data_IF_109821966105
#
_entry.id   IF_109821966105
#
_cell.length_a   1.000
_cell.length_b   1.000
_cell.length_c   1.000
_cell.angle_alpha   90.00
_cell.angle_beta   90.00
_cell.angle_gamma   90.00
#
_symmetry.space_group_name_H-M   'P 1'
#
loop_
_entity.id
_entity.type
_entity.pdbx_description
1 polymer ?
#
# COMPACT_ATOMS: atom_id res chain seq x y z
N UNK A 1 -19.67 5.04 22.38
CA UNK A 1 -18.80 4.92 20.80
C UNK A 1 -17.63 4.99 21.19
N UNK A 2 -16.73 4.27 21.28
CA UNK A 2 -15.42 4.04 21.39
C UNK A 2 -14.91 4.94 20.38
N UNK A 3 -13.88 5.68 20.58
CA UNK A 3 -13.08 6.54 19.85
C UNK A 3 -12.37 5.31 18.72
N UNK A 4 -12.99 5.91 17.40
CA UNK A 4 -12.05 5.56 16.09
C UNK A 4 -10.86 5.41 16.45
N UNK A 5 -10.04 4.53 17.23
CA UNK A 5 -8.55 4.91 17.25
C UNK A 5 -7.90 5.50 16.09
N UNK A 6 -7.00 6.71 16.26
CA UNK A 6 -6.40 7.02 15.15
C UNK A 6 -6.15 5.81 14.77
N UNK A 7 -5.85 6.07 13.46
CA UNK A 7 -4.96 4.40 12.53
C UNK A 7 -3.71 4.59 12.53
N UNK A 8 -2.91 5.87 13.10
CA UNK A 8 -1.64 6.19 13.32
C UNK A 8 -1.25 5.51 14.86
N UNK A 9 -2.05 5.97 15.66
CA UNK A 9 -1.74 5.01 17.42
C UNK A 9 -2.38 3.72 16.82
N UNK A 10 -2.96 3.25 16.26
CA UNK A 10 -2.99 2.12 16.23
C UNK A 10 -1.82 1.34 16.07
N UNK A 11 -1.13 1.63 14.81
CA UNK A 11 0.25 1.33 13.85
C UNK A 11 1.73 1.46 15.09
N UNK A 12 0.47 2.60 15.76
CA UNK A 12 2.08 2.53 16.64
C UNK A 12 1.86 1.87 18.09
N UNK A 13 0.35 1.29 17.92
CA UNK A 13 0.58 0.19 19.13
C UNK A 13 1.05 -1.31 19.14
N UNK A 14 0.67 -1.31 17.55
CA UNK A 14 1.10 -2.78 16.94
C UNK A 14 3.02 -2.58 16.95
N UNK A 15 3.67 -1.75 17.22
CA UNK A 15 5.14 -1.79 17.37
C UNK A 15 5.26 -1.30 19.00
N UNK A 16 4.53 -1.24 19.97
CA UNK A 16 4.68 -0.83 21.44
C UNK A 16 4.61 0.91 21.43
N UNK A 17 4.54 1.18 20.81
CA UNK A 17 4.78 2.98 20.56
C UNK A 17 5.82 3.39 19.82
N UNK A 18 6.60 2.70 19.46
CA UNK A 18 8.16 2.68 18.88
C UNK A 18 7.64 3.68 16.91
N UNK A 19 8.28 4.82 16.52
CA UNK A 19 7.99 5.46 15.41
C UNK A 19 8.72 4.90 14.62
N UNK A 20 9.90 4.48 15.05
CA UNK A 20 10.83 4.18 13.91
C UNK A 20 10.51 2.96 13.75
N UNK A 21 10.08 1.68 14.52
CA UNK A 21 10.05 0.50 13.82
C UNK A 21 8.66 0.75 13.35
N UNK A 22 7.36 1.25 13.55
CA UNK A 22 6.64 1.54 12.97
C UNK A 22 6.78 2.05 11.35
N UNK A 23 7.15 3.16 11.27
CA UNK A 23 7.48 3.59 10.17
C UNK A 23 8.31 2.33 8.77
N UNK A 24 9.56 1.60 9.66
CA UNK A 24 10.45 1.44 9.05
C UNK A 24 9.15 -0.20 8.50
N UNK A 25 8.40 -0.75 9.20
CA UNK A 25 7.44 -1.56 8.98
C UNK A 25 6.19 -1.16 7.89
N UNK A 26 5.84 0.25 7.99
CA UNK A 26 5.53 0.01 6.67
C UNK A 26 5.78 0.71 5.36
N UNK A 27 7.46 1.10 5.28
CA UNK A 27 8.00 1.23 4.33
C UNK A 27 8.17 -0.31 3.75
N UNK A 28 8.20 -0.89 4.59
CA UNK A 28 8.44 -2.96 3.76
C UNK A 28 7.14 -3.16 3.53
N UNK A 29 5.95 -2.94 3.96
CA UNK A 29 4.81 -3.49 3.53
C UNK A 29 4.29 -2.47 2.34
N UNK A 30 4.87 -1.22 1.93
CA UNK A 30 4.52 -0.44 0.84
C UNK A 30 5.35 -1.47 -0.25
N UNK A 31 6.74 -1.39 -0.18
CA UNK A 31 7.68 -1.70 -0.83
C UNK A 31 6.71 -3.58 -1.14
N UNK A 32 6.10 -4.50 -0.98
CA UNK A 32 5.72 -6.03 -0.64
C UNK A 32 4.57 -5.36 -1.74
N UNK A 33 3.92 -4.38 -1.36
CA UNK A 33 2.73 -3.84 -2.33
C UNK A 33 2.98 -3.45 -4.00
N UNK A 34 4.01 -2.76 -3.50
CA UNK A 34 4.69 -2.32 -5.32
C UNK A 34 5.26 -3.11 -5.69
N UNK A 35 5.47 -4.21 -5.13
CA UNK A 35 5.84 -5.65 -6.07
C UNK A 35 4.80 -6.78 -6.37
N UNK A 36 3.80 -6.74 -5.50
CA UNK A 36 2.82 -7.36 -5.50
C UNK A 36 1.69 -6.89 -7.12
N UNK A 37 2.04 -5.38 -6.94
CA UNK A 37 1.25 -4.59 -7.93
C UNK A 37 1.85 -5.00 -9.43
N UNK A 38 3.08 -4.80 -8.86
CA UNK A 38 4.26 -5.00 -10.66
C UNK A 38 4.18 -6.95 -10.86
N UNK A 39 4.40 -7.91 -9.83
CA UNK A 39 3.54 -9.17 -9.73
C UNK A 39 2.20 -9.32 -10.96
N UNK A 40 1.18 -8.53 -10.59
CA UNK A 40 -0.08 -8.54 -11.25
C UNK A 40 -0.37 -7.47 -12.69
N UNK A 41 0.28 -6.78 -12.26
CA UNK A 41 0.04 -6.14 -14.30
C UNK A 41 1.58 -7.03 -15.12
N UNK A 42 2.42 -7.45 -14.58
CA UNK A 42 3.17 -8.44 -15.45
C UNK A 42 2.25 -9.96 -15.83
N UNK A 43 1.18 -10.71 -14.34
CA UNK A 43 0.65 -11.35 -14.91
C UNK A 43 -0.75 -11.37 -15.95
N UNK A 44 -1.24 -10.12 -15.81
CA UNK A 44 -2.60 -9.42 -16.59
C UNK A 44 -2.24 -9.27 -17.72
N UNK A 45 -2.52 -10.28 -18.83
CA UNK A 45 -2.78 -9.77 -20.40
C UNK A 45 -3.29 -8.27 -20.77
N UNK A 46 -2.89 -7.58 -21.85
CA UNK A 46 -2.87 -6.52 -21.96
C UNK A 46 -4.60 -6.74 -22.50
N UNK A 47 -5.22 -7.30 -22.61
CA UNK A 47 -6.29 -7.09 -22.66
C UNK A 47 -7.41 -7.64 -21.76
N UNK A 48 -7.42 -7.92 -20.79
CA UNK A 48 -7.94 -7.88 -19.59
C UNK A 48 -7.96 -6.48 -18.79
N UNK A 49 -7.20 -5.78 -18.91
CA UNK A 49 -7.39 -4.46 -17.71
C UNK A 49 -7.86 -3.65 -18.75
N UNK A 50 -8.61 -3.47 -19.67
CA UNK A 50 -9.12 -2.50 -20.90
C UNK A 50 -8.05 -1.34 -20.74
N UNK A 51 -6.61 -1.23 -20.92
CA UNK A 51 -6.03 0.26 -21.11
C UNK A 51 -5.62 0.47 -19.81
N UNK A 52 -6.43 0.25 -18.52
CA UNK A 52 -5.86 0.55 -17.10
C UNK A 52 -4.03 0.58 -17.33
N UNK A 53 -3.68 1.68 -16.99
CA UNK A 53 -2.29 1.20 -15.98
C UNK A 53 -1.84 1.98 -14.87
N UNK A 54 -1.12 1.91 -13.68
CA UNK A 54 -1.09 2.26 -12.73
C UNK A 54 -0.23 3.75 -12.56
N UNK A 55 -0.43 4.65 -12.72
CA UNK A 55 0.83 5.93 -13.24
C UNK A 55 0.35 6.71 -14.18
N UNK A 56 -0.74 6.23 -14.91
CA UNK A 56 -0.89 6.86 -16.35
C UNK A 56 -1.70 8.20 -15.62
N UNK A 57 -1.31 9.43 -15.90
CA UNK A 57 -2.19 10.68 -15.60
C UNK A 57 -3.47 10.85 -16.64
N UNK A 58 -4.62 10.60 -16.73
CA UNK A 58 -5.78 10.57 -17.96
C UNK A 58 -5.29 12.05 -18.58
N UNK A 59 -4.66 12.14 -19.53
CA UNK A 59 -4.89 13.26 -20.47
C UNK A 59 -5.56 12.85 -21.05
N UNK A 60 -7.18 13.33 -21.31
CA UNK A 60 -8.01 13.13 -21.78
C UNK A 60 -9.07 14.11 -21.56
#
# INVERSE_FOLDING_TARGET
MTPESNPVDAAMAWHGGDPRATIDALLKDRGRLCEQLAIARACISKGYTRGWLPGAEFEG
#
